data_IF_704337408713
#
_entry.id   IF_704337408713
#
_cell.length_a   1.000
_cell.length_b   1.000
_cell.length_c   1.000
_cell.angle_alpha   90.00
_cell.angle_beta   90.00
_cell.angle_gamma   90.00
#
_symmetry.space_group_name_H-M   'P 1'
#
loop_
_entity.id
_entity.type
_entity.pdbx_description
1 polymer ?
#
# COMPACT_ATOMS: atom_id res chain seq x y z
N UNK A 1 -8.04 -10.27 12.34
CA UNK A 1 -6.77 -8.88 12.07
C UNK A 1 -5.92 -9.22 12.85
N UNK A 2 -4.49 -9.68 12.40
CA UNK A 2 -3.56 -10.03 12.92
C UNK A 2 -2.51 -9.18 12.51
N UNK A 3 -2.00 -8.68 13.81
CA UNK A 3 -0.41 -7.29 13.61
C UNK A 3 0.41 -7.81 14.37
N UNK A 4 1.31 -8.15 13.89
CA UNK A 4 2.67 -8.77 14.52
C UNK A 4 3.37 -7.09 15.58
N UNK A 5 3.70 -7.59 16.60
CA UNK A 5 3.93 -6.66 17.44
C UNK A 5 5.17 -5.96 17.02
N UNK A 6 6.07 -5.91 15.98
CA UNK A 6 6.49 -5.32 15.86
C UNK A 6 6.53 -4.17 14.24
N UNK A 7 5.69 -4.22 14.06
CA UNK A 7 5.02 -3.79 13.01
C UNK A 7 4.50 -2.41 13.45
N UNK A 8 4.94 -1.46 12.37
CA UNK A 8 4.51 -0.02 13.42
C UNK A 8 2.95 0.54 12.22
N UNK A 9 2.17 0.38 12.82
CA UNK A 9 0.86 0.95 12.26
C UNK A 9 -0.01 2.30 12.69
N UNK A 10 0.04 3.24 12.11
CA UNK A 10 -0.28 4.56 12.45
C UNK A 10 -1.99 4.21 12.97
N UNK A 11 -2.18 4.97 14.28
CA UNK A 11 -3.81 4.56 14.82
C UNK A 11 -4.96 5.45 14.04
N UNK A 12 -4.71 6.30 12.55
CA UNK A 12 -5.55 6.79 11.59
C UNK A 12 -5.69 5.79 10.48
N UNK A 13 -4.49 4.62 10.07
CA UNK A 13 -4.97 3.55 9.52
C UNK A 13 -6.34 3.07 9.73
N UNK A 14 -6.45 2.84 8.27
CA UNK A 14 -8.10 1.74 8.59
C UNK A 14 -7.21 0.43 7.86
N UNK A 15 -7.45 -0.34 8.87
CA UNK A 15 -7.01 -1.72 8.79
C UNK A 15 -8.76 -2.96 9.03
N UNK A 16 -8.78 -3.33 7.93
CA UNK A 16 -10.28 -4.41 7.75
C UNK A 16 -10.46 -5.45 8.81
N UNK A 17 -11.09 -6.33 9.08
CA UNK A 17 -11.24 -7.41 9.41
C UNK A 17 -10.27 -8.82 8.33
N UNK A 18 -9.69 -9.28 8.98
CA UNK A 18 -8.99 -10.71 8.48
C UNK A 18 -7.73 -10.10 8.07
N UNK A 19 -7.27 -8.78 8.46
CA UNK A 19 -6.07 -8.47 7.80
C UNK A 19 -4.99 -9.22 8.53
N UNK A 20 -3.52 -8.98 7.34
CA UNK A 20 -2.36 -9.60 8.50
C UNK A 20 -1.27 -9.05 8.24
N UNK A 21 -0.85 -8.18 9.16
CA UNK A 21 0.63 -7.70 9.12
C UNK A 21 1.56 -7.91 9.54
N UNK A 22 2.79 -8.49 8.91
CA UNK A 22 3.93 -9.00 9.14
C UNK A 22 4.92 -8.44 9.86
N UNK A 23 5.71 -8.43 10.30
CA UNK A 23 7.16 -8.21 11.46
C UNK A 23 7.55 -6.71 10.92
N UNK A 24 7.89 -5.73 11.21
CA UNK A 24 8.86 -4.93 10.45
C UNK A 24 8.23 -3.66 9.35
N UNK A 25 6.66 -4.17 9.49
CA UNK A 25 5.98 -3.62 8.43
C UNK A 25 5.71 -2.14 8.76
N UNK A 26 5.28 -0.90 8.02
CA UNK A 26 5.30 -0.09 8.46
C UNK A 26 3.96 0.47 7.60
N UNK A 27 2.92 1.23 8.11
CA UNK A 27 1.44 1.26 7.61
C UNK A 27 1.57 2.68 7.78
N UNK A 28 1.29 3.77 7.23
CA UNK A 28 1.51 5.38 7.50
C UNK A 28 -0.38 5.42 7.85
N UNK A 29 -0.66 6.94 7.97
CA UNK A 29 -1.63 7.41 8.47
C UNK A 29 -3.06 7.52 7.43
N UNK A 30 -2.81 7.63 6.41
CA UNK A 30 -3.70 7.61 5.32
C UNK A 30 -4.34 6.12 4.61
N UNK A 31 -3.78 5.13 5.10
CA UNK A 31 -4.28 4.35 4.60
C UNK A 31 -5.08 3.23 4.72
N UNK A 32 -5.65 3.00 3.96
CA UNK A 32 -7.10 1.99 4.39
C UNK A 32 -6.51 0.24 3.90
N UNK A 33 -6.68 -0.42 4.39
CA UNK A 33 -6.67 -2.19 3.64
C UNK A 33 -7.87 -2.70 3.74
N UNK A 34 -8.38 -3.74 2.53
CA UNK A 34 -9.46 -3.96 2.47
C UNK A 34 -9.16 -5.69 3.11
N UNK A 35 -10.85 -6.32 3.45
CA UNK A 35 -10.47 -7.22 4.11
C UNK A 35 -9.42 -8.35 3.16
N UNK A 36 -8.66 -9.74 4.62
CA UNK A 36 -8.21 -10.46 4.15
C UNK A 36 -7.07 -10.45 3.67
N UNK A 37 -6.77 -9.06 3.09
CA UNK A 37 -5.37 -9.01 2.73
C UNK A 37 -3.91 -9.27 3.38
N UNK A 38 -3.01 -9.59 3.01
CA UNK A 38 -2.16 -10.33 3.46
C UNK A 38 -1.02 -8.77 3.06
N UNK A 39 0.10 -8.37 4.01
CA UNK A 39 1.16 -7.53 3.83
C UNK A 39 2.30 -8.46 4.72
N UNK A 40 3.14 -8.53 4.31
CA UNK A 40 4.59 -9.64 4.61
C UNK A 40 5.32 -8.73 5.10
N UNK A 41 6.39 -9.26 5.75
CA UNK A 41 7.46 -8.38 6.23
C UNK A 41 8.26 -6.93 5.74
N UNK A 42 8.41 -6.86 6.37
CA UNK A 42 9.59 -5.01 5.89
C UNK A 42 8.60 -4.55 4.62
N UNK A 43 7.40 -4.35 4.66
CA UNK A 43 6.55 -3.53 3.85
C UNK A 43 6.20 -1.77 3.95
N UNK A 44 6.44 -1.67 3.28
CA UNK A 44 6.27 0.32 3.59
C UNK A 44 5.15 0.23 3.19
N UNK A 45 3.66 0.47 3.23
CA UNK A 45 2.68 1.40 2.91
C UNK A 45 2.08 2.72 3.66
N UNK A 46 2.35 4.05 2.47
CA UNK A 46 2.06 5.20 3.34
C UNK A 46 1.70 6.00 2.11
N UNK A 47 1.29 7.22 2.28
CA UNK A 47 0.45 8.52 1.36
C UNK A 47 -0.52 7.81 1.64
N UNK A 48 -1.66 8.59 0.58
CA UNK A 48 -3.20 8.27 0.66
C UNK A 48 -3.41 7.01 -0.22
N UNK A 49 -3.27 6.17 0.10
CA UNK A 49 -2.97 4.75 -0.40
C UNK A 49 -4.49 3.81 -0.02
N UNK A 50 -5.53 3.24 -0.94
CA UNK A 50 -6.32 2.40 -1.02
C UNK A 50 -6.21 1.35 -1.48
N UNK A 51 -5.78 0.17 -0.08
CA UNK A 51 -6.07 -1.34 -0.98
C UNK A 51 -7.29 -2.32 -0.29
N UNK A 52 -7.91 -2.92 -1.88
CA UNK A 52 -8.77 -3.73 -1.65
C UNK A 52 -8.40 -4.68 -0.78
N UNK A 53 -9.37 -5.63 -1.26
CA UNK A 53 -9.58 -7.32 -0.33
C UNK A 53 -8.73 -7.70 -1.06
N UNK A 54 -7.96 -9.15 0.05
CA UNK A 54 -7.68 -10.18 -0.70
C UNK A 54 -6.25 -10.27 -1.38
N UNK A 55 -5.86 -9.14 -1.00
CA UNK A 55 -4.28 -8.81 -1.82
C UNK A 55 -3.13 -9.00 -1.23
N UNK A 56 -2.28 -9.33 -1.70
CA UNK A 56 -0.97 -10.47 -0.82
C UNK A 56 0.32 -9.37 -1.54
N UNK A 57 0.72 -8.79 -0.20
CA UNK A 57 2.06 -8.08 -0.41
C UNK A 57 3.15 -8.55 -0.13
N UNK A 58 4.03 -8.82 -0.86
CA UNK A 58 5.31 -9.45 -0.40
C UNK A 58 6.61 -8.44 -0.04
N UNK A 59 7.54 -9.70 0.90
CA UNK A 59 8.53 -8.38 1.68
C UNK A 59 9.26 -7.70 1.25
N UNK A 60 9.96 -6.31 1.46
CA UNK A 60 10.90 -5.39 0.86
C UNK A 60 9.81 -4.35 -0.43
N UNK A 61 8.20 -4.22 -0.22
CA UNK A 61 7.96 -3.72 -1.64
C UNK A 61 7.72 -2.67 -0.85
N UNK A 62 7.48 -1.42 -1.33
CA UNK A 62 6.83 -0.24 -1.55
C UNK A 62 5.96 0.52 -2.08
N UNK A 63 4.75 0.94 -1.44
CA UNK A 63 3.51 0.83 -2.06
C UNK A 63 3.26 2.17 -1.49
N UNK A 64 2.30 3.21 -2.25
CA UNK A 64 2.05 4.30 -2.16
C UNK A 64 3.08 6.01 -1.88
N UNK A 65 4.68 5.55 -1.69
CA UNK A 65 5.05 6.47 -1.62
C UNK A 65 5.51 7.49 -2.84
N UNK A 66 6.01 8.92 -2.67
CA UNK A 66 5.97 9.96 -3.60
C UNK A 66 6.43 9.15 -4.97
N UNK A 67 5.82 10.08 -5.93
CA UNK A 67 6.41 10.21 -7.47
C UNK A 67 7.79 10.16 -7.46
N UNK A 68 8.25 9.84 -8.11
CA UNK A 68 9.99 10.10 -8.72
C UNK A 68 9.64 10.82 -9.86
N UNK A 69 9.65 12.21 -9.27
CA UNK A 69 9.13 13.15 -10.32
C UNK A 69 9.76 14.74 -9.52
N UNK A 70 10.58 15.25 -10.17
CA UNK A 70 11.15 16.35 -9.58
C UNK A 70 10.58 17.63 -9.31
N UNK A 71 9.15 17.55 -10.09
CA UNK A 71 8.32 18.54 -10.06
C UNK A 71 6.99 18.31 -8.30
N UNK A 72 7.05 17.21 -8.28
CA UNK A 72 6.45 16.69 -6.78
C UNK A 72 6.67 17.82 -5.64
N UNK A 73 5.52 18.50 -4.97
CA UNK A 73 5.91 18.70 -3.88
C UNK A 73 5.27 18.32 -2.53
N UNK A 74 5.18 17.31 -2.42
CA UNK A 74 4.49 16.13 -1.25
C UNK A 74 2.82 16.77 -1.77
N UNK A 75 2.50 16.79 -2.67
CA UNK A 75 0.56 17.33 -2.56
C UNK A 75 0.04 15.84 -2.51
N UNK A 76 -1.25 16.27 -1.88
CA UNK A 76 -2.27 15.21 -2.02
C UNK A 76 -2.34 14.41 -2.91
N UNK A 77 -1.66 13.51 -3.34
CA UNK A 77 -1.85 12.59 -4.85
C UNK A 77 -2.57 10.66 -4.24
N UNK A 78 -3.19 10.54 -5.16
CA UNK A 78 -3.68 9.14 -4.40
C UNK A 78 -3.19 7.83 -5.48
N UNK A 79 -2.93 6.50 -4.36
CA UNK A 79 -3.22 5.34 -4.86
C UNK A 79 -4.43 4.27 -4.48
N UNK A 80 -4.79 4.23 -5.81
CA UNK A 80 -5.74 3.08 -5.82
C UNK A 80 -5.65 1.42 -6.05
N UNK A 81 -5.38 0.39 -4.95
CA UNK A 81 -5.32 -0.99 -5.66
C UNK A 81 -6.63 -1.30 -5.07
N UNK A 82 -7.14 -2.24 -6.01
CA UNK A 82 -8.31 -3.06 -6.53
C UNK A 82 -8.12 -4.30 -5.56
N UNK A 83 -9.04 -5.57 -5.68
CA UNK A 83 -8.65 -7.03 -5.19
C UNK A 83 -8.09 -8.01 -6.01
N UNK A 84 -7.62 -8.53 -4.86
CA UNK A 84 -6.85 -10.13 -5.76
C UNK A 84 -5.84 -10.06 -6.47
N UNK A 85 -4.50 -8.67 -6.02
CA UNK A 85 -3.66 -8.66 -6.57
C UNK A 85 -2.68 -9.15 -5.91
N UNK A 86 -1.52 -9.53 -6.13
CA UNK A 86 -0.12 -10.38 -6.17
C UNK A 86 0.94 -8.99 -6.70
N UNK A 87 1.44 -8.41 -5.24
CA UNK A 87 2.74 -7.43 -5.43
C UNK A 87 3.86 -8.32 -5.11
N UNK A 88 4.84 -8.72 -5.65
CA UNK A 88 5.98 -9.58 -5.13
C UNK A 88 6.80 -8.72 -4.89
N UNK A 89 8.03 -9.20 -4.36
CA UNK A 89 9.11 -8.71 -3.19
C UNK A 89 9.44 -7.48 -4.11
N UNK A 90 10.45 -6.78 -3.42
CA UNK A 90 10.68 -5.48 -3.63
C UNK A 90 10.43 -4.93 -5.48
N UNK A 91 8.73 -5.08 -5.22
CA UNK A 91 7.98 -3.80 -6.06
C UNK A 91 7.90 -2.61 -5.21
N UNK A 92 8.18 -1.45 -6.30
CA UNK A 92 7.56 -0.64 -6.41
C UNK A 92 6.27 0.45 -6.86
N UNK A 93 5.33 0.56 -5.79
CA UNK A 93 3.95 1.36 -6.80
C UNK A 93 3.99 2.64 -5.96
N UNK A 94 4.43 3.57 -7.29
CA UNK A 94 3.86 5.08 -6.19
C UNK A 94 3.02 6.05 -6.50
N UNK A 95 2.30 6.58 -5.81
CA UNK A 95 1.27 7.24 -5.71
C UNK A 95 1.63 8.10 -6.65
N UNK A 96 0.03 8.87 -7.40
CA UNK A 96 -0.12 9.63 -9.18
C UNK A 96 1.13 10.94 -8.69
N UNK A 97 1.27 11.69 -9.46
CA UNK A 97 1.74 13.25 -9.88
C UNK A 97 0.51 14.11 -9.63
N UNK A 98 0.87 15.34 -9.60
CA UNK A 98 -0.83 16.70 -9.71
C UNK A 98 -0.83 17.03 -11.25
N UNK A 99 -0.24 15.76 -12.25
CA UNK A 99 -0.09 16.47 -13.57
C UNK A 99 -1.20 15.95 -14.68
N UNK A 100 -2.55 15.05 -14.25
CA UNK A 100 -3.59 14.98 -14.81
C UNK A 100 -5.04 14.52 -13.42
N UNK A 101 -5.09 13.25 -13.39
CA UNK A 101 -6.10 13.34 -12.38
C UNK A 101 -5.89 12.59 -10.93
N UNK A 102 -4.20 12.67 -10.63
CA UNK A 102 -4.24 12.71 -8.70
C UNK A 102 -4.31 11.65 -8.49
N UNK A 103 -4.33 10.12 -9.32
CA UNK A 103 -4.93 9.22 -9.09
C UNK A 103 -3.87 8.11 -10.13
N UNK A 104 -3.15 6.86 -9.31
CA UNK A 104 -2.66 6.13 -9.70
C UNK A 104 -3.88 5.15 -9.02
N UNK A 105 -4.13 3.84 -10.84
CA UNK A 105 -5.06 2.90 -10.25
C UNK A 105 -4.37 1.90 -10.20
N UNK A 106 -4.74 0.96 -9.90
CA UNK A 106 -3.91 -0.67 -10.16
C UNK A 106 -5.45 -1.24 -9.92
N UNK A 107 -5.71 -2.22 -10.91
CA UNK A 107 -7.32 -2.77 -10.83
C UNK A 107 -7.21 -4.30 -10.01
N UNK A 108 -7.75 -5.27 -10.32
CA UNK A 108 -8.03 -6.61 -10.25
C UNK A 108 -7.03 -8.03 -10.28
N UNK A 109 -6.91 -8.66 -9.98
CA UNK A 109 -5.97 -9.74 -10.58
C UNK A 109 -5.04 -9.55 -10.69
N UNK A 110 -4.20 -8.60 -10.34
CA UNK A 110 -2.87 -8.36 -11.72
C UNK A 110 -1.71 -9.39 -10.35
N UNK A 111 -1.05 -9.39 -11.08
CA UNK A 111 0.74 -9.92 -10.68
C UNK A 111 2.06 -9.02 -11.04
N UNK A 112 2.01 -8.26 -9.85
CA UNK A 112 3.28 -7.60 -10.23
C UNK A 112 4.23 -8.05 -9.91
N UNK A 113 5.36 -8.04 -10.75
CA UNK A 113 6.44 -8.49 -10.08
C UNK A 113 7.90 -6.98 -9.99
N UNK A 114 9.25 -7.27 -9.08
CA UNK A 114 9.71 -6.17 -9.32
C UNK A 114 9.99 -6.10 -10.81
#
# INVERSE_FOLDING_TARGET
>A
MRIHPTAVVHPNARIAEGVEIGPYSVIGEHVSIGRDSKIASHVLIDGWTTIGERNHIFPFSSIGTAPQDIGYRDEETYLIIGDDNVIRECATVHRATTKEDRTTVIGNKNFLMA
#
